data_IF_242911170731
#
_entry.id   IF_242911170731
#
_cell.length_a   1.000
_cell.length_b   1.000
_cell.length_c   1.000
_cell.angle_alpha   90.00
_cell.angle_beta   90.00
_cell.angle_gamma   90.00
#
_symmetry.space_group_name_H-M   'P 1'
#
loop_
_entity.id
_entity.type
_entity.pdbx_description
1 polymer ?
#
# COMPACT_ATOMS: atom_id res chain seq x y z
N UNK A 1 -4.94 -7.27 -14.39
CA UNK A 1 -4.79 -8.21 -13.29
C UNK A 1 -3.93 -7.24 -11.73
N UNK A 2 -4.67 -7.12 -10.53
CA UNK A 2 -3.72 -6.76 -9.73
C UNK A 2 -2.37 -7.48 -9.41
N UNK A 3 -1.53 -6.29 -9.18
CA UNK A 3 -0.45 -6.71 -8.55
C UNK A 3 -0.45 -6.95 -6.95
N UNK A 4 -0.11 -7.86 -6.40
CA UNK A 4 0.05 -8.10 -4.99
C UNK A 4 1.55 -8.23 -4.20
N UNK A 5 2.01 -7.86 -3.16
CA UNK A 5 3.10 -7.73 -2.26
C UNK A 5 2.56 -8.42 -0.80
N UNK A 6 3.10 -9.30 -0.26
CA UNK A 6 2.87 -9.52 0.87
C UNK A 6 4.28 -9.13 1.84
N UNK A 7 4.24 -8.40 2.54
CA UNK A 7 5.46 -7.30 3.47
C UNK A 7 5.21 -8.06 4.90
N UNK A 8 6.79 -8.32 5.29
CA UNK A 8 6.66 -8.11 6.88
C UNK A 8 7.61 -7.15 7.19
N UNK A 9 7.28 -6.28 8.11
CA UNK A 9 8.08 -4.66 8.15
C UNK A 9 8.27 -4.51 9.52
N UNK A 10 9.04 -4.47 9.83
CA UNK A 10 9.14 -3.63 11.35
C UNK A 10 8.88 -2.24 10.96
N UNK A 11 8.98 -1.70 12.37
CA UNK A 11 9.12 -0.07 12.48
C UNK A 11 9.83 0.41 11.14
N UNK A 12 11.44 -0.16 11.63
CA UNK A 12 12.22 1.03 11.12
C UNK A 12 12.21 -0.04 9.73
N UNK A 13 11.62 -0.93 9.41
CA UNK A 13 11.40 -1.28 7.84
C UNK A 13 10.42 -0.44 7.35
N UNK A 14 9.50 -0.38 7.68
CA UNK A 14 8.23 0.51 7.09
C UNK A 14 8.66 2.32 7.09
N UNK A 15 9.63 3.09 7.97
CA UNK A 15 10.10 4.04 8.19
C UNK A 15 11.10 4.05 7.11
N UNK A 16 12.03 3.35 6.67
CA UNK A 16 12.71 3.56 5.24
C UNK A 16 12.19 2.94 4.14
N UNK A 17 10.76 2.25 3.92
CA UNK A 17 10.57 2.20 2.73
C UNK A 17 9.85 3.31 2.39
N UNK A 18 9.25 3.81 3.55
CA UNK A 18 8.02 5.30 3.04
C UNK A 18 9.15 6.41 2.62
N UNK A 19 10.31 6.45 3.15
CA UNK A 19 11.51 6.98 3.02
C UNK A 19 11.54 7.14 1.44
N UNK A 20 11.89 5.97 1.28
CA UNK A 20 12.17 5.71 -0.18
C UNK A 20 11.09 6.41 -1.40
N UNK A 21 9.88 6.01 -0.75
CA UNK A 21 8.44 5.57 -1.93
C UNK A 21 8.68 7.33 -1.58
N UNK A 22 8.63 8.26 -0.68
CA UNK A 22 8.55 9.40 -0.79
C UNK A 22 9.71 10.20 -1.68
N UNK A 23 10.60 10.13 -1.51
CA UNK A 23 12.18 10.06 -2.44
C UNK A 23 12.23 10.19 -3.91
N UNK A 24 11.34 9.21 -4.68
CA UNK A 24 10.68 8.76 -5.74
C UNK A 24 9.59 10.11 -6.40
N UNK A 25 9.06 10.97 -5.26
CA UNK A 25 8.35 11.86 -5.68
C UNK A 25 6.76 11.62 -5.79
N UNK A 26 5.89 12.22 -6.22
CA UNK A 26 4.64 12.40 -6.55
C UNK A 26 3.64 11.55 -5.54
N UNK A 27 3.81 11.68 -4.31
CA UNK A 27 3.38 10.40 -3.24
C UNK A 27 2.45 11.07 -2.60
N UNK A 28 0.90 10.93 -2.44
CA UNK A 28 0.14 11.73 -1.37
C UNK A 28 -0.47 10.40 -0.29
N UNK A 29 -0.28 10.41 0.84
CA UNK A 29 -0.84 9.08 1.29
C UNK A 29 -2.23 9.74 2.28
N UNK A 30 -3.19 8.88 1.67
CA UNK A 30 -4.41 9.12 2.22
C UNK A 30 -5.31 7.83 2.99
N UNK A 31 -5.97 8.24 3.95
CA UNK A 31 -6.54 7.58 4.85
C UNK A 31 -7.32 6.09 3.99
N UNK A 32 -7.82 5.09 4.68
CA UNK A 32 -8.25 4.21 4.25
C UNK A 32 -9.89 4.34 3.50
N UNK A 33 -10.54 5.29 4.44
CA UNK A 33 -11.58 5.90 4.62
C UNK A 33 -11.77 7.23 4.79
N UNK A 34 -12.69 8.26 4.38
CA UNK A 34 -13.07 9.31 4.53
C UNK A 34 -14.28 9.86 4.96
N UNK A 35 -14.73 10.75 5.46
CA UNK A 35 -16.18 11.15 5.34
C UNK A 35 -16.60 12.36 4.32
N UNK A 36 -15.25 12.62 3.61
CA UNK A 36 -15.57 13.55 2.73
C UNK A 36 -15.45 12.59 1.19
N UNK A 37 -15.53 13.01 -0.12
CA UNK A 37 -14.90 12.29 -1.11
C UNK A 37 -13.98 13.31 -1.26
N UNK A 38 -13.01 14.05 -0.73
CA UNK A 38 -12.01 14.81 -0.45
C UNK A 38 -11.45 14.48 0.56
N UNK A 39 -10.24 13.15 0.06
CA UNK A 39 -9.11 12.85 1.46
C UNK A 39 -8.37 13.63 2.06
N UNK A 40 -8.34 13.64 2.84
CA UNK A 40 -7.05 14.70 3.79
C UNK A 40 -6.14 13.96 3.74
N UNK A 41 -4.81 13.78 3.14
CA UNK A 41 -3.46 13.43 3.29
C UNK A 41 -3.24 13.36 4.46
N UNK A 42 -2.07 12.25 4.79
CA UNK A 42 -1.42 11.67 6.66
C UNK A 42 -0.51 11.78 6.30
N UNK A 43 0.18 12.77 7.01
CA UNK A 43 2.03 12.96 7.15
C UNK A 43 2.41 11.60 8.56
N UNK A 44 1.86 11.54 9.53
CA UNK A 44 1.98 10.65 10.34
C UNK A 44 0.98 9.67 10.52
N UNK A 45 1.89 8.43 10.33
CA UNK A 45 1.14 7.36 10.57
C UNK A 45 0.61 6.98 12.47
N UNK A 46 -0.38 6.55 12.71
CA UNK A 46 -0.60 6.26 13.95
C UNK A 46 0.22 4.77 14.37
N UNK A 47 -0.26 4.12 15.80
CA UNK A 47 0.48 3.18 15.95
C UNK A 47 0.35 2.12 15.38
N UNK A 48 0.05 1.31 14.83
CA UNK A 48 -0.66 0.12 14.13
C UNK A 48 -1.10 -0.53 15.03
N UNK A 49 -2.63 -1.01 15.18
CA UNK A 49 -3.01 -1.84 16.31
C UNK A 49 -4.47 -2.86 15.69
N UNK A 50 -4.84 -3.43 15.82
CA UNK A 50 -6.34 -4.29 15.31
C UNK A 50 -7.24 -3.58 14.93
N UNK A 51 -7.52 -2.33 14.64
CA UNK A 51 -8.38 -0.84 14.19
C UNK A 51 -7.46 -0.78 12.83
N UNK A 52 -8.22 -1.32 11.56
CA UNK A 52 -7.67 -1.38 10.15
C UNK A 52 -7.46 0.57 9.52
N UNK A 53 -8.35 1.07 10.62
CA UNK A 53 -8.01 2.32 10.20
C UNK A 53 -6.28 3.22 11.11
N UNK A 54 -5.86 2.48 11.52
CA UNK A 54 -4.42 2.52 11.89
C UNK A 54 -3.43 1.88 10.84
N UNK A 55 -4.15 0.82 9.73
CA UNK A 55 -3.27 -0.13 9.31
C UNK A 55 -3.75 0.01 7.26
N UNK A 56 -4.59 0.72 7.25
CA UNK A 56 -4.89 1.21 5.76
C UNK A 56 -4.34 1.99 5.17
N UNK A 57 -4.01 2.43 4.43
CA UNK A 57 -3.97 3.52 3.74
C UNK A 57 -3.55 3.41 2.28
N UNK A 58 -3.59 4.64 1.40
CA UNK A 58 -3.68 4.54 0.24
C UNK A 58 -2.63 5.29 -0.31
N UNK A 59 -1.28 4.72 -1.23
CA UNK A 59 -0.41 5.74 -1.71
C UNK A 59 -0.74 6.18 -3.20
N UNK A 60 -1.03 7.18 -3.36
CA UNK A 60 -2.02 8.23 -4.41
C UNK A 60 -0.14 8.79 -5.19
N UNK A 61 -0.52 8.42 -6.53
CA UNK A 61 0.80 9.10 -7.38
C UNK A 61 -0.28 9.94 -8.05
N UNK A 62 0.60 11.21 -8.18
CA UNK A 62 -0.36 12.73 -8.49
C UNK A 62 0.31 12.47 -9.59
N UNK A 63 1.14 11.80 -10.06
CA UNK A 63 2.09 12.46 -11.32
C UNK A 63 1.62 12.38 -13.01
N UNK A 64 0.44 11.32 -12.72
CA UNK A 64 -0.39 10.61 -13.87
C UNK A 64 -1.30 11.39 -14.44
N UNK A 65 -2.11 12.64 -13.79
CA UNK A 65 -2.90 13.39 -14.60
C UNK A 65 -4.54 12.52 -14.02
N UNK A 66 -4.45 11.67 -13.63
CA UNK A 66 -5.60 10.67 -14.10
C UNK A 66 -5.95 11.07 -12.08
N UNK A 67 -7.61 11.06 -11.76
CA UNK A 67 -8.36 11.59 -11.07
C UNK A 67 -8.44 10.80 -10.18
N UNK A 68 -8.34 10.91 -8.50
CA UNK A 68 -8.91 10.38 -7.48
C UNK A 68 -10.37 9.94 -7.73
N UNK A 69 -10.68 8.55 -8.23
CA UNK A 69 -11.92 8.23 -8.42
C UNK A 69 -12.37 7.49 -6.74
N UNK A 70 -13.63 8.30 -5.82
CA UNK A 70 -14.49 7.70 -4.63
C UNK A 70 -15.55 7.37 -4.79
N UNK A 71 -16.18 6.34 -4.21
CA UNK A 71 -17.59 5.92 -3.73
C UNK A 71 -17.88 6.10 -2.46
N UNK A 72 -19.51 6.56 -2.26
CA UNK A 72 -19.84 6.23 -1.27
C UNK A 72 -20.68 5.28 -0.10
N UNK A 73 -20.00 4.99 0.50
CA UNK A 73 -20.38 3.46 1.42
C UNK A 73 -21.91 3.59 2.04
N UNK A 74 -22.94 4.06 1.71
CA UNK A 74 -24.40 4.70 2.11
C UNK A 74 -24.09 4.22 3.64
N UNK A 75 -23.82 2.06 4.09
CA UNK A 75 -24.08 1.99 5.32
C UNK A 75 -23.30 2.34 6.39
N UNK A 76 -21.97 2.88 6.14
CA UNK A 76 -20.90 3.29 6.76
C UNK A 76 -20.89 4.79 7.03
N UNK A 77 -21.28 5.85 5.83
CA UNK A 77 -21.42 6.46 5.77
C UNK A 77 -20.23 7.64 6.17
N UNK A 78 -19.84 6.67 5.18
CA UNK A 78 -18.14 7.29 4.90
C UNK A 78 -17.76 6.76 3.11
N UNK A 79 -16.48 8.09 2.55
CA UNK A 79 -15.73 7.43 1.18
C UNK A 79 -14.74 6.56 1.14
N UNK A 80 -15.22 5.64 0.11
CA UNK A 80 -13.77 4.96 -0.32
C UNK A 80 -13.08 5.32 -1.42
N UNK A 81 -11.55 4.96 -1.38
CA UNK A 81 -11.46 4.98 -3.07
C UNK A 81 -11.56 3.85 -4.03
N UNK A 82 -11.74 4.54 -5.01
CA UNK A 82 -11.86 3.00 -6.14
C UNK A 82 -10.32 2.74 -6.02
N UNK A 83 -9.25 2.08 -6.35
CA UNK A 83 -8.31 1.94 -6.25
C UNK A 83 -8.25 1.11 -7.73
N UNK A 84 -9.44 0.65 -8.06
CA UNK A 84 -9.17 0.39 -9.15
C UNK A 84 -9.45 1.04 -10.77
N UNK A 85 -10.44 2.17 -10.46
CA UNK A 85 -10.37 3.88 -11.13
C UNK A 85 -9.48 4.64 -10.99
N UNK A 86 -8.63 4.01 -9.89
CA UNK A 86 -7.75 5.78 -9.17
C UNK A 86 -6.25 4.97 -9.55
N UNK A 87 -5.19 6.07 -9.39
CA UNK A 87 -3.44 5.68 -9.48
C UNK A 87 -2.88 5.11 -8.20
N UNK A 88 -3.42 4.53 -7.28
CA UNK A 88 -3.43 4.66 -6.19
C UNK A 88 -2.79 2.41 -5.60
N UNK A 89 -1.92 2.66 -4.85
CA UNK A 89 -1.53 1.48 -3.88
C UNK A 89 -1.88 1.17 -2.29
N UNK A 90 -2.99 0.27 -3.00
CA UNK A 90 -3.29 -0.13 -1.41
C UNK A 90 -2.12 -0.41 -0.50
N UNK A 91 -2.16 0.32 0.47
CA UNK A 91 -1.09 -0.22 1.42
C UNK A 91 -1.33 -0.34 2.52
N UNK A 92 -1.09 -2.26 3.14
CA UNK A 92 -1.39 -2.22 4.43
C UNK A 92 -0.41 -2.24 5.03
N UNK A 93 -0.65 -2.04 6.40
CA UNK A 93 0.89 -1.95 7.57
C UNK A 93 0.88 -3.31 8.26
N UNK A 94 2.44 -3.33 8.77
CA UNK A 94 2.34 -5.10 9.71
C UNK A 94 2.39 -4.38 10.68
N UNK A 95 2.01 -5.40 11.69
CA UNK A 95 1.67 -5.43 12.90
C UNK A 95 2.17 -6.71 13.80
N UNK A 96 2.80 -6.04 14.64
CA UNK A 96 2.91 -6.99 16.63
C UNK A 96 1.73 -7.17 17.31
N UNK A 97 1.69 -8.56 17.15
CA UNK A 97 0.77 -9.04 18.73
C UNK A 97 1.45 -10.33 19.09
N UNK A 98 2.00 -9.85 20.33
CA UNK A 98 2.72 -10.48 21.17
C UNK A 98 4.20 -10.93 20.55
N UNK A 99 4.31 -12.23 20.73
CA UNK A 99 5.32 -12.44 19.18
C UNK A 99 5.04 -13.04 17.83
N UNK A 100 3.64 -12.60 17.44
CA UNK A 100 3.60 -12.63 15.84
C UNK A 100 3.70 -11.02 15.53
N UNK A 101 4.26 -11.76 13.97
CA UNK A 101 4.23 -10.52 13.47
C UNK A 101 3.39 -10.53 12.34
N UNK A 102 2.31 -9.79 12.35
CA UNK A 102 1.07 -9.93 11.59
C UNK A 102 1.59 -9.31 9.90
N UNK A 103 1.23 -9.69 8.69
CA UNK A 103 1.43 -9.81 7.50
C UNK A 103 0.54 -8.28 6.88
N UNK A 104 1.55 -6.99 6.38
CA UNK A 104 1.28 -6.23 5.87
C UNK A 104 0.78 -6.39 4.29
N UNK A 105 1.19 -4.90 3.36
CA UNK A 105 1.46 -5.61 1.98
C UNK A 105 0.88 -4.44 0.85
N UNK A 106 0.93 -4.24 -0.40
CA UNK A 106 0.95 -3.71 -1.56
C UNK A 106 0.00 -4.39 -2.08
N UNK A 107 -1.11 -3.76 -2.96
CA UNK A 107 -1.91 -3.75 -3.63
C UNK A 107 -2.11 -2.73 -4.76
N UNK A 108 -2.00 -3.40 -6.31
CA UNK A 108 -2.35 -1.80 -7.27
C UNK A 108 -3.14 -2.77 -8.40
N UNK A 109 -3.94 -2.46 -8.73
CA UNK A 109 -4.62 -2.73 -10.31
C UNK A 109 -3.94 -1.47 -11.63
N UNK A 110 -3.04 -2.59 -12.17
CA UNK A 110 -2.79 -1.36 -13.37
C UNK A 110 -3.18 -1.30 -14.47
N UNK A 111 -4.52 -1.80 -14.54
CA UNK A 111 -6.05 -1.28 -15.72
C UNK A 111 -6.94 -0.71 -14.89
N UNK A 112 -7.87 0.07 -15.61
CA UNK A 112 -9.07 0.22 -15.32
C UNK A 112 -10.22 0.32 -16.04
N UNK A 113 -11.33 1.01 -16.33
CA UNK A 113 -12.06 0.73 -17.38
C UNK A 113 -12.58 2.17 -18.52
N UNK A 114 -12.22 2.58 -19.21
CA UNK A 114 -12.33 3.40 -20.09
C UNK A 114 -13.74 3.83 -20.17
N UNK A 115 -14.35 4.36 -20.11
CA UNK A 115 -15.72 5.07 -19.90
C UNK A 115 -16.04 5.46 -21.31
N UNK A 116 -15.56 5.72 -21.85
CA UNK A 116 -15.62 6.32 -23.54
C UNK A 116 -15.62 5.14 -24.12
N UNK A 117 -14.48 4.48 -24.48
CA UNK A 117 -13.87 3.09 -25.03
C UNK A 117 -15.04 1.84 -24.62
N UNK A 118 -15.55 1.88 -23.19
CA UNK A 118 -16.54 1.04 -23.04
C UNK A 118 -15.24 -0.39 -22.73
N UNK A 119 -13.87 -0.33 -22.71
CA UNK A 119 -13.40 -1.26 -22.32
C UNK A 119 -12.13 -1.36 -21.51
N UNK A 120 -11.30 -2.18 -21.09
CA UNK A 120 -10.11 -2.02 -20.28
C UNK A 120 -8.95 -1.06 -20.88
N UNK A 121 -9.00 -0.51 -20.14
CA UNK A 121 -7.22 0.24 -20.74
C UNK A 121 -6.37 0.11 -19.60
N UNK A 122 -5.34 0.45 -19.83
CA UNK A 122 -3.67 0.21 -19.02
C UNK A 122 -3.58 1.86 -18.03
N UNK A 123 -3.11 1.85 -17.01
CA UNK A 123 -2.86 2.83 -16.66
C UNK A 123 -1.97 3.72 -16.61
N UNK A 124 -1.94 4.51 -16.59
CA UNK A 124 -0.62 5.78 -17.17
C UNK A 124 0.22 5.06 -16.93
N UNK A 125 1.58 5.08 -17.84
CA UNK A 125 3.13 4.39 -17.59
C UNK A 125 3.91 4.81 -16.54
N UNK A 126 3.71 6.03 -16.35
CA UNK A 126 4.19 6.95 -15.11
C UNK A 126 3.77 6.40 -13.77
N UNK A 127 2.59 5.76 -13.57
CA UNK A 127 1.91 5.26 -12.50
C UNK A 127 2.63 3.81 -12.93
N UNK A 128 2.76 2.91 -13.58
CA UNK A 128 2.58 1.44 -13.69
C UNK A 128 4.23 1.93 -13.62
N UNK A 129 5.17 2.39 -13.64
CA UNK A 129 7.19 2.68 -13.39
C UNK A 129 7.28 2.71 -12.41
N UNK A 130 6.44 3.69 -11.20
CA UNK A 130 6.30 4.27 -10.36
C UNK A 130 5.98 3.01 -9.19
N UNK A 131 5.19 2.27 -9.61
CA UNK A 131 4.78 0.71 -8.95
C UNK A 131 5.96 -0.23 -9.16
N UNK A 132 6.34 -0.37 -10.29
CA UNK A 132 7.47 -1.16 -10.68
C UNK A 132 9.15 -0.66 -9.88
N UNK A 133 9.03 0.64 -9.62
CA UNK A 133 10.53 1.11 -8.88
C UNK A 133 10.05 0.61 -7.53
N UNK A 134 8.95 0.52 -6.73
CA UNK A 134 8.69 0.24 -5.34
C UNK A 134 8.68 -1.16 -5.76
N UNK A 135 8.58 -1.98 -6.27
CA UNK A 135 8.44 -3.17 -6.14
C UNK A 135 9.98 -4.19 -6.39
N UNK A 136 10.58 -3.12 -6.89
CA UNK A 136 12.21 -3.49 -7.46
C UNK A 136 12.98 -2.95 -6.14
N UNK A 137 12.54 -1.96 -5.89
CA UNK A 137 13.14 -1.97 -4.36
C UNK A 137 12.89 -2.40 -3.43
N UNK A 138 11.39 -3.16 -3.21
CA UNK A 138 11.65 -4.40 -2.27
C UNK A 138 11.95 -5.84 -2.74
N UNK A 139 12.12 -6.22 -3.57
CA UNK A 139 12.86 -7.12 -4.08
C UNK A 139 14.66 -7.36 -3.94
N UNK A 140 15.00 -5.66 -3.98
CA UNK A 140 16.29 -5.47 -3.67
C UNK A 140 17.03 -5.68 -2.13
N UNK A 141 15.83 -4.63 -1.18
CA UNK A 141 16.21 -4.32 0.01
C UNK A 141 16.07 -5.56 1.04
N UNK A 142 14.64 -6.60 0.74
CA UNK A 142 13.86 -7.39 1.71
C UNK A 142 14.55 -8.73 0.76
N UNK A 143 14.47 -9.85 2.20
CA UNK A 143 14.73 -10.89 2.12
C UNK A 143 13.07 -11.71 1.35
N UNK A 144 13.24 -12.15 0.49
CA UNK A 144 12.32 -13.24 -0.38
C UNK A 144 12.01 -14.61 0.65
N UNK A 145 10.46 -14.23 0.98
CA UNK A 145 10.10 -15.69 1.80
C UNK A 145 9.28 -16.51 0.44
N UNK A 146 9.06 -16.11 -0.29
CA UNK A 146 8.08 -16.45 -1.41
C UNK A 146 7.91 -16.02 -2.51
N UNK A 147 7.28 -16.85 -3.17
CA UNK A 147 6.71 -15.75 -4.98
C UNK A 147 6.54 -14.31 -4.59
N UNK A 148 5.42 -14.12 -3.62
CA UNK A 148 5.21 -12.47 -3.72
C UNK A 148 5.09 -11.85 -2.11
N UNK A 149 6.33 -13.06 -1.69
CA UNK A 149 6.12 -12.49 0.05
C UNK A 149 8.00 -11.95 0.37
N UNK A 150 7.77 -11.27 1.32
CA UNK A 150 9.26 -10.44 1.20
C UNK A 150 9.44 -9.71 2.93
N UNK A 151 10.33 -10.18 3.84
CA UNK A 151 10.60 -9.49 4.78
C UNK A 151 11.77 -8.68 4.65
N UNK A 152 11.55 -7.42 5.33
CA UNK A 152 12.46 -6.12 5.88
C UNK A 152 13.73 -6.59 6.55
N UNK A 153 14.68 -6.33 6.51
CA UNK A 153 16.03 -6.58 7.67
C UNK A 153 15.48 -6.44 8.85
N UNK A 154 14.88 -5.49 9.50
CA UNK A 154 13.96 -5.57 10.87
C UNK A 154 13.40 -6.83 11.33
N UNK A 155 12.76 -7.05 9.71
CA UNK A 155 11.42 -8.32 10.07
C UNK A 155 12.24 -9.61 10.39
N UNK A 156 13.48 -9.66 9.46
CA UNK A 156 14.12 -10.63 9.83
C UNK A 156 14.94 -10.93 11.26
N UNK A 157 15.45 -9.79 11.70
CA UNK A 157 16.22 -9.82 12.68
C UNK A 157 14.88 -10.41 13.64
N UNK A 158 13.62 -9.71 13.92
CA UNK A 158 12.63 -10.20 14.97
C UNK A 158 12.84 -11.61 14.46
N UNK A 159 12.38 -12.12 13.85
CA UNK A 159 12.22 -13.50 13.75
C UNK A 159 13.56 -14.46 14.05
N UNK A 160 15.06 -14.27 13.65
CA UNK A 160 15.94 -14.54 14.45
C UNK A 160 16.19 -14.27 15.69
N UNK A 161 15.58 -13.28 16.66
CA UNK A 161 15.42 -13.48 17.98
C UNK A 161 14.02 -14.08 18.57
N UNK A 162 14.03 -15.11 17.46
CA UNK A 162 12.93 -16.03 18.36
C UNK A 162 10.82 -15.35 17.84
N UNK A 163 11.02 -14.31 17.14
CA UNK A 163 9.95 -14.18 17.16
C UNK A 163 8.86 -15.02 15.77
N UNK A 164 7.92 -14.64 15.30
CA UNK A 164 7.30 -15.38 14.41
C UNK A 164 6.46 -14.44 13.36
N UNK A 165 7.13 -14.88 12.06
CA UNK A 165 6.01 -13.98 11.50
C UNK A 165 4.79 -15.04 10.64
N UNK A 166 3.74 -14.59 10.69
CA UNK A 166 2.28 -15.17 10.89
C UNK A 166 2.27 -15.34 9.68
N UNK A 167 1.75 -16.75 9.04
CA UNK A 167 1.66 -17.19 7.54
C UNK A 167 0.42 -16.69 7.50
N UNK A 168 0.49 -16.43 6.28
CA UNK A 168 -1.28 -15.77 5.47
C UNK A 168 -2.27 -17.25 4.63
#
# INVERSE_FOLDING_TARGET
MPKLLVLYMSREDEDRFLEYVRSIGNLLILPGTSPSSDFTPVDIFPEPSQDESTRRFWLQYTGAGMPLATEHVPEKGVYVVDGFQSPVIEFWRSWMVSQLMMPGGLQADMNYIDEERKDLARKPAEFRNWFESIDSWIRKNYRRLGIYVFAGPGAQKFREEGGILQGR
#
